data_IF_771525233399
#
_entry.id   IF_771525233399
#
_cell.length_a   1.000
_cell.length_b   1.000
_cell.length_c   1.000
_cell.angle_alpha   90.00
_cell.angle_beta   90.00
_cell.angle_gamma   90.00
#
_symmetry.space_group_name_H-M   'P 1'
#
loop_
_entity.id
_entity.type
_entity.pdbx_description
1 polymer ?
#
# COMPACT_ATOMS: atom_id res chain seq x y z
N UNK A 1 -7.65 2.43 12.49
CA UNK A 1 -7.71 3.15 10.95
C UNK A 1 -6.73 1.82 9.90
N UNK A 2 -8.10 1.38 9.29
CA UNK A 2 -7.41 0.35 8.51
C UNK A 2 -7.03 0.96 7.10
N UNK A 3 -5.58 0.59 6.45
CA UNK A 3 -5.13 1.19 5.08
C UNK A 3 -5.11 0.14 4.23
N UNK A 4 -5.29 0.47 2.98
CA UNK A 4 -5.25 -0.45 2.12
C UNK A 4 -4.36 -0.43 0.69
N UNK A 5 -3.23 -0.96 0.42
CA UNK A 5 -2.16 -0.96 -0.22
C UNK A 5 -3.05 -1.28 -1.48
N UNK A 6 -2.53 -0.91 -2.99
CA UNK A 6 -2.68 -0.73 -4.14
C UNK A 6 -1.46 -0.50 -4.93
N UNK A 7 -1.20 -1.84 -5.19
CA UNK A 7 0.03 -2.07 -7.05
C UNK A 7 -0.69 -1.05 -7.83
N UNK A 8 -0.56 -0.12 -8.72
CA UNK A 8 -1.01 0.00 -10.22
C UNK A 8 -0.43 -1.10 -11.39
N UNK A 9 0.81 -1.84 -11.35
CA UNK A 9 1.06 -2.62 -11.89
C UNK A 9 0.99 -4.05 -12.17
N UNK A 10 0.91 -4.31 -10.30
CA UNK A 10 0.55 -5.65 -10.17
C UNK A 10 -0.73 -6.02 -9.30
N UNK A 11 -1.11 -7.27 -9.25
CA UNK A 11 -2.43 -7.90 -7.99
C UNK A 11 -1.84 -7.40 -6.45
N UNK A 12 -0.91 -6.14 -6.10
CA UNK A 12 -0.60 -5.92 -5.33
C UNK A 12 -2.24 -5.84 -4.28
N UNK A 13 -3.12 -5.95 -3.12
CA UNK A 13 -4.02 -5.91 -2.57
C UNK A 13 -3.65 -5.98 -1.38
N UNK A 14 -3.58 -5.26 -0.75
CA UNK A 14 -2.88 -5.47 0.90
C UNK A 14 -3.53 -4.90 1.92
N UNK A 15 -4.60 -5.03 3.03
CA UNK A 15 -4.91 -4.80 4.08
C UNK A 15 -3.88 -4.40 5.29
N UNK A 16 -3.30 -3.06 5.50
CA UNK A 16 -2.83 -2.99 6.66
C UNK A 16 -3.16 -2.19 8.30
N UNK A 17 -2.79 -2.88 8.93
CA UNK A 17 -3.84 -2.06 10.62
C UNK A 17 -3.69 -0.89 10.66
N UNK A 18 -2.30 -0.28 10.24
CA UNK A 18 -1.54 0.76 10.52
C UNK A 18 -1.12 2.06 9.46
N UNK A 19 -0.87 3.04 9.27
CA UNK A 19 -0.55 3.90 8.03
C UNK A 19 1.52 3.41 8.62
N UNK A 20 1.79 3.69 9.71
CA UNK A 20 3.23 2.88 9.17
C UNK A 20 3.86 1.87 8.73
N UNK A 21 2.96 0.71 8.55
CA UNK A 21 3.11 -0.31 7.79
C UNK A 21 2.39 -0.28 6.94
N UNK A 22 1.81 0.41 6.40
CA UNK A 22 1.34 0.50 4.90
C UNK A 22 2.15 1.38 4.20
N UNK A 23 3.32 2.14 4.72
CA UNK A 23 4.34 3.38 4.32
C UNK A 23 4.82 2.04 4.02
N UNK A 24 5.38 1.87 5.04
CA UNK A 24 7.05 0.74 4.55
C UNK A 24 6.92 -0.52 3.83
N UNK A 25 6.06 -0.89 3.80
CA UNK A 25 5.23 -1.77 3.23
C UNK A 25 4.90 -1.41 1.05
N UNK A 26 4.51 -0.33 1.29
CA UNK A 26 4.37 0.60 -0.16
C UNK A 26 5.99 1.04 -0.11
N UNK A 27 6.98 1.46 0.62
CA UNK A 27 8.04 1.73 0.05
C UNK A 27 8.87 0.90 -0.18
N UNK A 28 8.52 -0.62 0.48
CA UNK A 28 9.71 -1.56 0.32
C UNK A 28 8.91 -2.29 -1.60
N UNK A 29 8.01 -2.52 -1.63
CA UNK A 29 7.24 -2.56 -2.83
C UNK A 29 7.94 -2.00 -4.13
N UNK A 30 7.98 -0.49 -3.60
CA UNK A 30 8.59 0.47 -5.07
C UNK A 30 9.62 0.18 -5.00
N UNK A 31 10.61 -0.09 -3.71
CA UNK A 31 12.34 0.06 -3.56
C UNK A 31 12.36 -1.80 -4.52
N UNK A 32 11.70 -2.57 -4.54
CA UNK A 32 12.22 -3.85 -5.44
C UNK A 32 11.82 -3.90 -6.76
N UNK A 33 10.36 -2.71 -7.17
CA UNK A 33 9.95 -2.47 -8.77
C UNK A 33 9.84 -1.31 -8.85
N UNK A 34 10.97 -0.86 -9.50
CA UNK A 34 11.28 0.65 -9.63
C UNK A 34 9.87 1.23 -10.65
N UNK A 35 9.61 0.40 -11.73
CA UNK A 35 8.42 0.92 -12.12
C UNK A 35 6.89 0.80 -11.83
N UNK A 36 7.17 0.22 -10.65
CA UNK A 36 5.45 -0.10 -10.03
C UNK A 36 5.19 1.21 -8.71
N UNK A 37 4.23 2.25 -8.67
CA UNK A 37 3.64 3.02 -7.85
C UNK A 37 2.39 1.78 -7.37
N UNK A 38 2.90 2.15 -5.97
CA UNK A 38 1.65 1.91 -4.75
C UNK A 38 0.95 2.92 -3.98
N UNK A 39 -0.39 2.69 -4.57
CA UNK A 39 -1.39 3.57 -3.14
C UNK A 39 -1.68 3.17 -1.98
N UNK A 40 -2.39 3.98 -1.10
CA UNK A 40 -2.07 3.96 0.27
C UNK A 40 -3.52 4.10 0.41
N UNK A 41 -4.67 3.86 0.12
CA UNK A 41 -6.28 4.25 0.66
C UNK A 41 -6.83 3.99 2.18
N UNK A 42 -7.10 5.24 3.02
CA UNK A 42 -7.49 4.89 4.23
C UNK A 42 -8.95 4.40 4.07
N UNK A 43 -8.95 2.89 4.37
CA UNK A 43 -10.25 2.69 4.96
C UNK A 43 -11.23 3.03 6.11
N UNK A 44 -11.41 3.56 6.68
CA UNK A 44 -11.85 4.66 7.66
C UNK A 44 -13.50 4.28 6.88
N UNK A 45 -14.43 3.58 7.41
CA UNK A 45 -15.97 3.30 6.62
C UNK A 45 -16.13 5.25 7.02
N UNK A 46 -17.16 5.36 6.08
CA UNK A 46 -17.31 6.67 5.47
C UNK A 46 -18.77 6.92 6.66
#
# INVERSE_FOLDING_TARGET
>A
MTYQLRCDSCDLERECPDWPTANRDASAHEAEYPDHWVSIYDLQEA
#
